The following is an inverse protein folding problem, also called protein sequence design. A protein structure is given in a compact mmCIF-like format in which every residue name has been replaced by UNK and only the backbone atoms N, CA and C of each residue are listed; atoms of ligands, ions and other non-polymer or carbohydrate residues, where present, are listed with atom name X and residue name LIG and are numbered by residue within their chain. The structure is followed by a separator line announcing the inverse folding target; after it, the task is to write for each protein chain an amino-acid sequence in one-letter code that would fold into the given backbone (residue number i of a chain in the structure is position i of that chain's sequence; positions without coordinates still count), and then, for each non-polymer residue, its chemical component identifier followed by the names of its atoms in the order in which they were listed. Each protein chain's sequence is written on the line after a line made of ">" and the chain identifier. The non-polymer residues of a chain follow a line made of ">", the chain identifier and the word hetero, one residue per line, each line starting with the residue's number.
data_IF_344762235561
#
_entry.id   IF_344762235561
#
_cell.length_a   1.000
_cell.length_b   1.000
_cell.length_c   1.000
_cell.angle_alpha   90.00
_cell.angle_beta   90.00
_cell.angle_gamma   90.00
#
_symmetry.space_group_name_H-M   'P 1'
#
loop_
_entity.id
_entity.type
_entity.pdbx_description
1 polymer ?
#
# COMPACT_ATOMS: atom_id res chain seq x y z
N UNK A 1 -47.70 26.47 7.36
CA UNK A 1 -47.56 26.19 9.01
C UNK A 1 -46.84 24.92 8.11
N UNK A 2 -47.74 23.44 7.76
CA UNK A 2 -47.39 22.55 7.73
C UNK A 2 -46.10 21.83 7.29
N UNK A 3 -45.55 22.87 6.35
CA UNK A 3 -43.97 22.19 6.06
C UNK A 3 -43.04 22.60 6.77
N UNK A 4 -43.03 23.42 7.93
CA UNK A 4 -42.23 23.65 8.87
C UNK A 4 -42.31 22.94 9.44
N UNK A 5 -43.41 22.35 10.31
CA UNK A 5 -43.88 21.55 11.37
C UNK A 5 -43.12 19.93 10.84
N UNK A 6 -43.75 20.03 9.37
CA UNK A 6 -43.09 18.72 8.86
C UNK A 6 -41.75 18.73 8.81
N UNK A 7 -40.90 19.05 8.86
CA UNK A 7 -39.36 19.88 8.81
C UNK A 7 -38.46 19.67 10.74
N UNK A 8 -39.43 20.09 10.64
CA UNK A 8 -39.01 20.20 12.55
C UNK A 8 -39.12 18.50 13.01
N UNK A 9 -40.16 17.74 12.79
CA UNK A 9 -40.22 16.43 13.05
C UNK A 9 -39.37 15.55 12.96
N UNK A 10 -39.04 15.96 11.17
CA UNK A 10 -38.00 15.17 10.76
C UNK A 10 -36.46 15.45 10.92
N UNK A 11 -36.31 16.57 11.33
CA UNK A 11 -34.98 16.72 12.05
C UNK A 11 -34.60 16.22 13.29
N UNK A 12 -36.01 16.09 14.11
CA UNK A 12 -35.77 15.78 15.75
C UNK A 12 -35.85 13.73 15.43
N UNK A 13 -36.30 13.31 14.36
CA UNK A 13 -36.13 11.97 14.30
C UNK A 13 -34.54 11.77 13.62
N UNK A 14 -34.25 12.31 12.49
CA UNK A 14 -33.11 11.91 12.31
C UNK A 14 -31.94 12.12 13.74
N UNK A 15 -32.02 13.51 14.09
CA UNK A 15 -31.78 13.32 15.47
C UNK A 15 -31.36 12.69 16.34
N UNK A 16 -32.40 11.79 16.49
CA UNK A 16 -32.43 10.37 17.61
C UNK A 16 -31.95 9.41 17.02
N UNK A 17 -32.44 9.45 16.13
CA UNK A 17 -31.41 7.99 15.19
C UNK A 17 -29.89 7.98 15.41
N UNK A 18 -29.34 9.44 15.50
CA UNK A 18 -27.95 9.66 15.09
C UNK A 18 -27.62 9.43 16.87
N UNK A 19 -28.36 9.13 17.77
CA UNK A 19 -27.74 9.07 19.11
C UNK A 19 -28.06 10.11 20.19
N UNK A 20 -29.04 11.43 20.03
CA UNK A 20 -29.29 12.45 20.40
C UNK A 20 -30.45 11.94 21.52
N UNK A 21 -30.14 12.38 22.53
CA UNK A 21 -30.94 11.93 23.97
C UNK A 21 -32.14 12.39 24.15
N UNK A 22 -32.89 13.53 23.62
CA UNK A 22 -34.17 14.37 23.72
C UNK A 22 -34.07 15.09 22.12
N UNK A 23 -35.33 14.98 22.23
CA UNK A 23 -36.38 15.66 21.00
C UNK A 23 -35.62 17.11 20.87
N UNK A 24 -35.18 17.75 20.43
CA UNK A 24 -35.23 19.49 20.52
C UNK A 24 -36.65 19.68 20.46
N UNK A 25 -37.22 21.13 21.46
CA UNK A 25 -38.18 22.25 21.23
C UNK A 25 -37.72 23.07 20.42
N UNK A 26 -37.59 23.22 19.20
CA UNK A 26 -37.77 24.17 18.48
C UNK A 26 -38.58 24.95 18.18
N UNK A 27 -39.62 24.58 18.61
CA UNK A 27 -40.85 26.01 18.19
C UNK A 27 -41.29 26.32 20.08
N UNK A 28 -40.27 26.40 21.13
CA UNK A 28 -40.07 26.91 22.41
C UNK A 28 -39.88 28.28 22.13
N UNK A 29 -40.98 29.61 22.64
CA UNK A 29 -40.49 30.95 22.70
C UNK A 29 -40.18 31.46 24.07
N UNK A 30 -39.88 30.26 25.05
CA UNK A 30 -39.70 30.61 26.82
C UNK A 30 -37.94 30.51 26.58
N UNK A 31 -37.42 31.72 26.97
CA UNK A 31 -35.60 31.26 27.21
C UNK A 31 -35.02 30.77 27.81
N UNK A 32 -35.56 29.59 28.71
CA UNK A 32 -34.82 28.50 29.28
C UNK A 32 -34.74 27.60 28.23
N UNK A 33 -36.08 27.06 27.71
CA UNK A 33 -36.17 26.15 26.66
C UNK A 33 -35.56 26.48 25.41
N UNK A 34 -35.45 27.39 24.79
CA UNK A 34 -34.28 28.13 24.09
C UNK A 34 -32.95 27.65 24.32
N UNK A 35 -32.52 28.18 25.26
CA UNK A 35 -31.23 28.07 25.85
C UNK A 35 -30.86 26.39 26.01
N UNK A 36 -31.99 25.43 26.23
CA UNK A 36 -31.65 24.15 26.44
C UNK A 36 -31.72 23.76 24.99
N UNK A 37 -32.35 24.22 23.90
CA UNK A 37 -32.25 23.80 22.39
C UNK A 37 -30.94 24.36 21.91
N UNK A 38 -30.45 25.30 22.62
CA UNK A 38 -28.81 26.24 21.99
C UNK A 38 -27.76 25.23 22.40
N UNK A 39 -27.75 24.74 23.43
CA UNK A 39 -26.78 23.69 24.45
C UNK A 39 -26.75 22.51 24.03
N UNK A 40 -27.53 21.64 23.43
CA UNK A 40 -28.06 20.53 23.01
C UNK A 40 -26.93 21.05 21.43
N UNK A 41 -27.90 21.68 20.41
CA UNK A 41 -26.97 22.09 19.22
C UNK A 41 -25.53 22.14 19.43
N UNK A 42 -25.36 22.87 20.34
CA UNK A 42 -23.70 23.36 20.99
C UNK A 42 -23.03 22.01 21.18
N UNK A 43 -23.66 21.01 21.58
CA UNK A 43 -22.80 19.85 22.17
C UNK A 43 -23.03 18.80 20.91
N UNK A 44 -23.98 18.68 19.81
CA UNK A 44 -24.14 17.63 18.54
C UNK A 44 -22.69 18.70 17.68
N UNK A 45 -22.59 19.86 18.05
CA UNK A 45 -21.34 20.19 17.00
C UNK A 45 -20.30 19.98 17.46
N UNK A 46 -19.72 20.17 19.03
CA UNK A 46 -18.53 19.37 19.67
C UNK A 46 -17.95 17.91 19.15
N UNK A 47 -19.61 17.31 19.49
CA UNK A 47 -19.50 15.53 19.34
C UNK A 47 -18.77 15.19 17.81
N UNK A 48 -19.57 16.11 16.72
CA UNK A 48 -19.19 15.73 15.47
C UNK A 48 -17.62 16.57 14.93
N UNK A 49 -17.33 17.20 15.80
CA UNK A 49 -15.89 18.04 15.57
C UNK A 49 -14.65 16.67 15.89
N UNK A 50 -15.27 16.50 17.26
CA UNK A 50 -13.92 15.35 17.76
C UNK A 50 -14.38 13.91 16.61
N UNK A 51 -15.58 13.68 16.48
CA UNK A 51 -15.46 12.75 15.61
C UNK A 51 -14.52 12.83 14.34
N UNK A 52 -14.88 14.07 13.27
CA UNK A 52 -13.74 14.70 12.19
C UNK A 52 -12.73 14.38 12.68
N UNK A 53 -11.85 14.93 13.88
CA UNK A 53 -10.32 14.76 14.35
C UNK A 53 -10.48 13.24 14.50
N UNK A 54 -10.77 12.55 14.97
CA UNK A 54 -10.41 11.04 14.97
C UNK A 54 -10.14 10.44 13.70
N UNK A 55 -11.93 10.47 12.98
CA UNK A 55 -11.75 9.61 11.95
C UNK A 55 -10.17 10.31 10.73
N UNK A 56 -9.98 11.37 10.96
CA UNK A 56 -8.59 12.23 10.07
C UNK A 56 -7.45 11.78 10.88
N UNK A 57 -7.63 11.35 12.13
CA UNK A 57 -6.22 10.75 12.75
C UNK A 57 -6.13 9.06 12.30
N UNK A 58 -6.92 8.34 12.17
CA UNK A 58 -6.82 7.00 11.92
C UNK A 58 -7.07 6.88 11.01
N UNK A 59 -7.25 7.45 9.60
CA UNK A 59 -6.79 7.83 8.36
C UNK A 59 -5.58 8.25 7.92
N UNK A 60 -5.18 9.32 8.66
CA UNK A 60 -3.04 9.60 8.50
C UNK A 60 -2.69 8.37 8.80
N UNK A 61 -2.80 7.98 10.03
CA UNK A 61 -1.84 6.61 10.71
C UNK A 61 -2.33 5.61 9.88
N UNK A 62 -3.22 4.73 9.19
CA UNK A 62 -3.24 4.14 8.13
C UNK A 62 -2.31 4.35 7.14
N UNK A 63 -2.92 5.70 6.36
CA UNK A 63 -1.98 5.81 5.58
C UNK A 63 -0.77 6.14 5.58
N UNK A 64 0.04 6.22 6.59
CA UNK A 64 1.60 6.14 7.31
C UNK A 64 1.79 4.69 6.90
N UNK A 65 1.13 4.02 7.48
CA UNK A 65 1.60 2.86 7.94
C UNK A 65 1.68 1.37 6.27
N UNK A 66 0.41 2.34 5.43
CA UNK A 66 0.59 1.98 4.34
C UNK A 66 1.82 2.24 3.12
N UNK A 67 2.13 3.61 2.94
CA UNK A 67 2.89 4.34 2.95
C UNK A 67 4.02 3.94 3.22
N UNK A 68 4.73 3.68 4.59
CA UNK A 68 5.67 2.56 5.07
C UNK A 68 5.74 1.15 4.41
N UNK A 69 4.66 0.38 4.59
CA UNK A 69 4.80 -0.62 3.68
C UNK A 69 5.49 -0.63 2.52
N UNK A 70 4.87 0.55 1.70
CA UNK A 70 5.19 0.15 0.24
C UNK A 70 6.60 0.88 -0.09
N UNK A 71 6.98 1.30 0.54
CA UNK A 71 8.65 2.13 0.48
C UNK A 71 9.29 0.98 0.79
N UNK A 72 9.08 -0.19 1.93
CA UNK A 72 9.81 -1.23 2.31
C UNK A 72 9.66 -2.29 1.39
N UNK A 73 8.77 -2.23 0.74
CA UNK A 73 8.28 -3.17 -0.73
C UNK A 73 9.09 -2.96 -2.00
N UNK A 74 8.99 -1.38 -2.30
CA UNK A 74 10.02 -0.85 -3.15
C UNK A 74 11.31 -0.96 -2.79
N UNK A 75 12.02 -0.85 -1.66
CA UNK A 75 13.55 -0.54 -1.76
C UNK A 75 13.50 -2.07 -1.76
N UNK A 76 12.73 -3.03 -1.28
CA UNK A 76 13.01 -4.79 -2.01
C UNK A 76 13.39 -4.77 -3.05
N UNK A 77 12.25 -4.49 -4.26
CA UNK A 77 12.54 -4.68 -5.43
C UNK A 77 13.82 -4.32 -6.14
N UNK A 78 14.10 -2.83 -5.59
CA UNK A 78 15.65 -2.63 -6.06
C UNK A 78 16.39 -3.22 -5.71
N UNK A 79 16.51 -3.80 -4.80
CA UNK A 79 17.95 -4.56 -3.89
C UNK A 79 17.69 -6.07 -5.31
N UNK A 80 16.36 -6.78 -5.04
CA UNK A 80 16.56 -7.70 -6.13
C UNK A 80 16.85 -7.76 -7.40
N UNK A 81 16.30 -6.70 -8.04
CA UNK A 81 16.60 -6.23 -9.44
C UNK A 81 17.75 -6.12 -9.63
N UNK A 82 18.57 -5.08 -8.46
CA UNK A 82 20.13 -5.46 -8.88
C UNK A 82 21.32 -6.51 -8.41
N UNK A 83 20.01 -7.61 -8.07
CA UNK A 83 21.31 -8.85 -7.75
C UNK A 83 20.57 -9.42 -9.05
N UNK A 84 19.40 -9.44 -9.47
CA UNK A 84 19.42 -10.20 -10.53
C UNK A 84 20.24 -9.69 -11.82
N UNK A 85 20.85 -8.46 -12.34
CA UNK A 85 21.50 -8.07 -12.77
C UNK A 85 23.16 -8.57 -12.77
N UNK A 86 23.18 -8.39 -11.71
CA UNK A 86 24.74 -9.47 -11.32
C UNK A 86 24.56 -10.84 -12.20
N UNK A 87 23.57 -11.25 -11.20
CA UNK A 87 23.65 -13.10 -11.80
C UNK A 87 23.48 -13.07 -13.06
N UNK A 88 22.47 -12.33 -14.07
CA UNK A 88 22.88 -12.44 -15.58
C UNK A 88 24.16 -12.11 -16.05
N UNK A 89 24.90 -11.30 -15.66
CA UNK A 89 26.34 -10.86 -15.99
C UNK A 89 27.29 -11.91 -15.55
N UNK A 90 27.18 -12.82 -14.60
CA UNK A 90 27.79 -13.87 -13.63
C UNK A 90 27.15 -15.17 -15.02
N UNK A 91 26.59 -15.04 -15.25
CA UNK A 91 25.63 -16.62 -16.36
C UNK A 91 26.29 -16.27 -17.63
N UNK A 92 26.21 -14.96 -17.96
CA UNK A 92 27.35 -14.63 -19.47
C UNK A 92 28.42 -14.63 -19.35
N UNK A 93 29.27 -14.22 -18.75
CA UNK A 93 30.44 -14.97 -18.29
C UNK A 93 30.96 -15.84 -18.24
N UNK A 94 30.22 -16.84 -17.43
CA UNK A 94 29.97 -18.50 -16.95
C UNK A 94 30.30 -19.12 -18.92
N UNK A 95 29.46 -19.13 -19.16
CA UNK A 95 28.77 -19.22 -20.84
C UNK A 95 29.64 -19.13 -21.50
N UNK A 96 30.28 -18.06 -21.14
CA UNK A 96 31.68 -17.99 -22.52
C UNK A 96 32.97 -18.47 -21.92
N UNK A 97 33.30 -18.78 -20.72
CA UNK A 97 34.11 -19.12 -20.27
C UNK A 97 34.02 -20.82 -20.69
N UNK A 98 33.10 -21.31 -20.37
CA UNK A 98 32.52 -22.74 -20.47
C UNK A 98 32.97 -22.95 -22.08
N UNK A 99 32.51 -22.30 -22.95
CA UNK A 99 32.76 -22.35 -24.28
C UNK A 99 34.13 -22.30 -24.87
N UNK A 100 34.80 -21.65 -24.46
CA UNK A 100 36.36 -21.20 -24.51
C UNK A 100 36.84 -22.46 -24.18
N UNK A 101 36.54 -22.90 -22.87
CA UNK A 101 37.21 -24.51 -22.66
C UNK A 101 36.56 -25.27 -23.28
N UNK A 102 35.40 -25.31 -23.78
CA UNK A 102 34.92 -26.64 -24.60
C UNK A 102 36.09 -26.72 -26.36
N UNK A 103 36.20 -25.48 -26.42
CA UNK A 103 36.74 -25.23 -27.63
C UNK A 103 38.48 -25.78 -27.75
N UNK A 104 39.33 -25.48 -26.54
CA UNK A 104 40.38 -25.59 -26.26
C UNK A 104 40.78 -27.21 -26.09
N UNK A 105 39.50 -27.90 -25.52
CA UNK A 105 39.30 -29.31 -25.30
C UNK A 105 39.57 -30.12 -26.48
N UNK A 106 38.59 -29.69 -27.14
CA UNK A 106 38.44 -30.09 -28.58
C UNK A 106 39.36 -30.18 -29.56
N UNK A 107 39.87 -28.69 -29.38
CA UNK A 107 41.65 -28.43 -29.90
C UNK A 107 42.40 -29.47 -29.92
N UNK A 108 42.69 -29.93 -28.51
CA UNK A 108 43.41 -30.61 -27.54
C UNK A 108 43.11 -32.05 -28.49
N UNK A 109 42.22 -32.74 -28.41
CA UNK A 109 41.23 -34.36 -28.50
C UNK A 109 41.48 -34.75 -30.00
N UNK A 110 41.41 -33.11 -30.96
CA UNK A 110 41.99 -33.08 -32.57
C UNK A 110 43.46 -33.46 -32.85
N UNK A 111 44.32 -32.90 -31.81
CA UNK A 111 45.03 -33.04 -31.94
C UNK A 111 46.18 -34.82 -31.44
N UNK A 112 45.32 -34.61 -30.40
CA UNK A 112 45.75 -36.33 -29.97
C UNK A 112 45.32 -37.29 -31.11
N UNK A 113 44.17 -37.33 -31.86
CA UNK A 113 43.83 -38.11 -32.85
C UNK A 113 44.68 -38.22 -33.98
N UNK A 114 45.65 -37.06 -34.33
CA UNK A 114 46.25 -37.15 -35.32
C UNK A 114 48.17 -37.64 -34.84
N UNK A 115 47.60 -37.89 -33.92
CA UNK A 115 49.69 -38.30 -33.48
C UNK A 115 49.71 -39.58 -33.40
N UNK A 116 48.53 -40.33 -34.13
CA UNK A 116 49.09 -42.17 -34.51
C UNK A 116 49.43 -42.79 -35.51
N UNK A 117 49.22 -41.51 -36.43
CA UNK A 117 50.07 -41.92 -37.86
C UNK A 117 51.16 -41.95 -38.07
N UNK A 118 51.80 -40.97 -36.94
CA UNK A 118 53.42 -40.51 -37.12
C UNK A 118 54.33 -41.69 -36.26
N UNK A 119 53.74 -42.57 -35.88
CA UNK A 119 54.77 -43.81 -34.61
C UNK A 119 54.78 -45.29 -36.00
N UNK A 120 53.98 -45.22 -36.92
CA UNK A 120 54.12 -46.80 -38.09
C UNK A 120 55.21 -46.19 -38.82
N UNK A 121 55.86 -45.18 -38.99
CA UNK A 121 57.20 -45.71 -39.68
C UNK A 121 58.45 -45.40 -39.38
N UNK A 122 58.74 -46.49 -38.40
CA UNK A 122 60.30 -46.74 -38.37
C UNK A 122 60.41 -47.54 -37.52
N UNK A 123 60.58 -49.20 -38.37
CA UNK A 123 60.95 -50.46 -38.36
C UNK A 123 61.08 -50.88 -39.69
#
# INVERSE_FOLDING_TARGET
>A
MGNLEHCAKFLNQSLMTFGFPTSLDLFANDPVSIKGTCNDIYFLLQHRQLNVEFRKSSHEQKKSETCFKIKRQEAKIEKLEGQLQVKDKEIVTITRTEALNIAALKSKTEKLQKEPDEFIYEF
#
